data_IF_491997873613
#
_entry.id   IF_491997873613
#
_cell.length_a   1.000
_cell.length_b   1.000
_cell.length_c   1.000
_cell.angle_alpha   90.00
_cell.angle_beta   90.00
_cell.angle_gamma   90.00
#
_symmetry.space_group_name_H-M   'P 1'
#
loop_
_entity.id
_entity.type
_entity.pdbx_description
1 polymer ?
#
# COMPACT_ATOMS: atom_id res chain seq x y z
N UNK A 1 -3.01 -7.35 8.81
CA UNK A 1 -3.50 -5.74 8.82
C UNK A 1 -2.00 -4.89 8.74
N UNK A 2 -1.95 -3.91 8.19
CA UNK A 2 -1.14 -2.83 8.25
C UNK A 2 -1.42 -1.37 7.93
N UNK A 3 -1.39 -0.82 9.18
CA UNK A 3 -1.75 0.97 9.07
C UNK A 3 -0.49 1.24 9.03
N UNK A 4 -0.82 2.50 7.73
CA UNK A 4 0.14 3.63 8.22
C UNK A 4 -0.44 4.72 6.82
N UNK A 5 0.64 5.16 6.78
CA UNK A 5 0.19 7.24 6.11
C UNK A 5 0.33 6.57 5.16
N UNK A 6 0.12 7.33 4.01
CA UNK A 6 0.39 7.14 2.41
C UNK A 6 1.20 8.49 1.86
N UNK A 7 2.43 7.85 1.49
CA UNK A 7 3.50 8.96 0.89
C UNK A 7 3.66 8.75 -0.52
N UNK A 8 2.98 7.65 -1.08
CA UNK A 8 2.74 7.99 -3.03
C UNK A 8 1.81 7.24 -3.20
N UNK A 9 1.61 7.66 -4.65
CA UNK A 9 0.18 6.68 -5.11
C UNK A 9 0.66 6.68 -6.18
N UNK A 10 0.31 5.18 -6.90
CA UNK A 10 0.26 4.97 -8.41
C UNK A 10 -0.48 4.35 -9.04
N UNK A 11 -0.82 3.79 -10.13
CA UNK A 11 -1.96 3.25 -10.81
C UNK A 11 -2.34 1.83 -10.38
N UNK A 12 -1.32 1.16 -9.72
CA UNK A 12 -1.32 -0.09 -9.35
C UNK A 12 -1.08 -0.48 -7.72
N UNK A 13 -1.18 1.10 -6.81
CA UNK A 13 -0.84 0.35 -5.34
C UNK A 13 -0.71 1.86 -4.97
N UNK A 14 -0.24 1.79 -3.65
CA UNK A 14 0.02 2.97 -2.81
C UNK A 14 1.45 2.64 -1.84
N UNK A 15 2.49 3.55 -1.38
CA UNK A 15 3.46 3.37 -0.47
C UNK A 15 3.08 4.10 0.67
N UNK A 16 3.12 3.34 1.86
CA UNK A 16 3.03 3.45 3.14
C UNK A 16 3.92 3.83 3.43
N UNK A 17 3.91 4.36 4.07
CA UNK A 17 5.47 5.02 5.14
C UNK A 17 6.60 5.43 4.71
N UNK A 18 6.98 5.43 3.23
CA UNK A 18 7.88 5.76 2.39
C UNK A 18 9.02 3.66 2.27
N UNK A 19 8.01 3.30 2.74
CA UNK A 19 9.18 2.12 3.00
C UNK A 19 7.83 0.58 2.67
N UNK A 20 6.61 0.78 2.44
CA UNK A 20 6.17 -0.35 2.14
C UNK A 20 4.86 -0.49 1.28
N UNK A 21 5.45 -0.87 0.14
CA UNK A 21 4.56 -0.81 -0.80
C UNK A 21 2.83 -2.13 -0.99
N UNK A 22 1.95 -1.33 -1.06
CA UNK A 22 0.88 -2.03 -0.98
C UNK A 22 0.45 -2.00 -3.10
N UNK A 23 0.20 -3.35 -3.44
CA UNK A 23 0.08 -3.72 -5.29
C UNK A 23 -1.25 -3.88 -4.47
N UNK A 24 -2.66 -3.30 -5.05
CA UNK A 24 -4.01 -4.07 -4.82
C UNK A 24 -4.20 -4.82 -6.11
N UNK A 25 -5.89 -5.57 -5.21
CA UNK A 25 -6.24 -6.87 -6.55
C UNK A 25 -6.96 -6.06 -7.00
N UNK A 26 -5.93 -6.76 -8.29
CA UNK A 26 -6.94 -6.65 -9.69
C UNK A 26 -7.28 -4.40 -10.15
N UNK A 27 -8.41 -4.64 -10.72
CA UNK A 27 -8.40 -3.21 -10.16
C UNK A 27 -9.27 -2.80 -9.28
N UNK A 28 -9.08 -2.94 -8.61
CA UNK A 28 -9.42 -2.15 -7.13
C UNK A 28 -10.08 -0.86 -7.21
N UNK A 29 -11.45 -0.23 -7.15
CA UNK A 29 -11.57 1.29 -7.23
C UNK A 29 -10.73 1.71 -6.06
N UNK A 30 -9.92 2.86 -6.68
CA UNK A 30 -9.27 3.27 -5.57
C UNK A 30 -9.89 4.82 -5.24
N UNK A 31 -10.98 4.65 -4.16
CA UNK A 31 -12.01 6.13 -3.87
C UNK A 31 -10.80 6.85 -2.86
N UNK A 32 -11.28 7.90 -2.91
CA UNK A 32 -10.83 8.96 -2.13
C UNK A 32 -9.19 8.87 -1.20
N UNK A 33 -8.77 8.19 -1.49
CA UNK A 33 -7.22 8.04 -0.99
C UNK A 33 -6.27 9.17 -1.54
N UNK A 34 -5.69 9.54 -0.59
CA UNK A 34 -4.58 10.70 -0.94
C UNK A 34 -3.46 10.99 -0.39
N UNK A 35 -2.20 11.29 -0.97
CA UNK A 35 -1.03 11.26 0.14
C UNK A 35 -1.72 11.95 1.45
N UNK A 36 -0.62 11.58 2.17
CA UNK A 36 -0.66 12.24 3.77
C UNK A 36 -1.97 11.50 4.47
N UNK A 37 -2.35 10.70 3.88
CA UNK A 37 -3.84 10.06 4.58
C UNK A 37 -3.59 9.00 5.13
N UNK A 38 -4.19 8.57 6.53
CA UNK A 38 -3.77 7.19 7.36
C UNK A 38 -4.73 6.18 6.70
N UNK A 39 -4.31 4.79 6.25
CA UNK A 39 -5.48 4.01 6.12
C UNK A 39 -4.78 2.59 6.40
N UNK A 40 -5.89 1.67 6.82
CA UNK A 40 -5.34 0.33 7.04
C UNK A 40 -5.62 -0.46 5.62
N UNK A 41 -4.71 -1.24 5.28
CA UNK A 41 -4.43 -2.44 4.34
C UNK A 41 -4.37 -3.49 4.59
N UNK A 42 -5.14 -4.66 4.10
CA UNK A 42 -5.20 -5.80 4.32
C UNK A 42 -4.32 -6.45 3.37
N UNK A 43 -2.98 -7.58 2.98
CA UNK A 43 -2.36 -7.98 1.72
C UNK A 43 -1.47 -8.86 2.29
N UNK A 44 -1.01 -9.47 1.25
CA UNK A 44 -0.43 -10.36 1.45
C UNK A 44 1.60 -10.18 1.25
N UNK A 45 2.36 -10.42 2.27
CA UNK A 45 3.64 -10.10 2.37
C UNK A 45 3.86 -11.13 0.99
N UNK A 46 4.76 -10.31 0.13
CA UNK A 46 5.26 -11.15 -0.82
C UNK A 46 7.19 -10.72 -0.98
N UNK A 47 7.28 -10.36 -0.35
CA UNK A 47 9.08 -9.90 -0.66
C UNK A 47 9.94 -8.49 -0.06
N UNK A 48 11.15 -8.84 0.09
CA UNK A 48 11.41 -7.48 0.49
C UNK A 48 12.83 -6.77 -0.38
N UNK A 49 12.35 -6.04 -0.84
CA UNK A 49 13.94 -5.16 -1.54
C UNK A 49 14.81 -4.54 -0.58
N UNK A 50 15.98 -5.87 -0.24
CA UNK A 50 17.25 -4.82 0.57
C UNK A 50 17.68 -4.11 0.21
N UNK A 51 18.00 -3.50 -1.22
CA UNK A 51 18.59 -2.07 -1.93
C UNK A 51 17.43 -0.80 -1.30
N UNK A 52 15.86 -1.46 -1.97
CA UNK A 52 15.70 -0.05 -1.73
C UNK A 52 14.73 -0.14 0.26
N UNK A 53 15.13 -1.03 0.52
CA UNK A 53 14.81 -0.95 2.45
C UNK A 53 13.06 -1.09 2.01
N UNK A 54 12.74 -1.66 1.24
CA UNK A 54 10.88 -1.43 0.89
C UNK A 54 10.71 -3.12 1.08
N UNK A 55 9.44 -3.16 1.88
CA UNK A 55 8.46 -4.52 1.83
C UNK A 55 7.74 -4.39 0.59
N UNK A 56 7.60 -5.61 -0.04
CA UNK A 56 6.30 -5.60 -1.03
C UNK A 56 4.92 -6.57 -0.52
N UNK A 57 3.62 -5.88 -0.84
CA UNK A 57 2.47 -6.88 -0.34
C UNK A 57 1.81 -6.89 -1.37
N UNK A 58 0.87 -7.71 -1.96
CA UNK A 58 0.35 -8.05 -3.19
C UNK A 58 -1.37 -8.22 -2.33
N UNK A 59 -1.99 -8.57 -3.59
CA UNK A 59 -3.26 -8.41 -3.06
C UNK A 59 -4.06 -7.55 -2.28
N UNK A 60 -3.41 -6.37 -2.42
CA UNK A 60 -4.11 -5.69 -0.88
C UNK A 60 -5.19 -4.67 -1.57
N UNK A 61 -6.20 -4.68 0.00
CA UNK A 61 -7.50 -4.23 0.10
C UNK A 61 -7.42 -2.96 1.16
N UNK A 62 -8.09 -1.78 0.95
CA UNK A 62 -8.29 -1.00 2.13
C UNK A 62 -9.40 -1.53 3.15
N UNK A 63 -9.05 -1.72 3.86
CA UNK A 63 -10.51 -2.02 4.95
C UNK A 63 -10.83 -0.75 6.10
N UNK A 64 -10.14 -0.08 5.76
CA UNK A 64 -10.27 1.71 6.57
C UNK A 64 -9.80 2.91 6.29
N UNK A 65 -9.97 4.04 5.64
CA UNK A 65 -9.11 5.12 5.88
C UNK A 65 -10.28 6.14 6.35
#
# INVERSE_FOLDING_TARGET
EIKGTITGINDNGVLLDENIYCQFYQNTDLPSIAVNKEVVIKGKVVGFDELLMEIKLNQCTIIQN
#
